data_IF_703833555604
#
_entry.id   IF_703833555604
#
_cell.length_a   1.000
_cell.length_b   1.000
_cell.length_c   1.000
_cell.angle_alpha   90.00
_cell.angle_beta   90.00
_cell.angle_gamma   90.00
#
_symmetry.space_group_name_H-M   'P 1'
#
loop_
_entity.id
_entity.type
_entity.pdbx_description
1 polymer ?
#
# COMPACT_ATOMS: atom_id res chain seq x y z
N UNK A 1 27.35 -27.25 -11.76
CA UNK A 1 25.99 -25.99 -12.37
C UNK A 1 25.89 -24.96 -11.19
N UNK A 2 25.93 -23.81 -12.09
CA UNK A 2 26.06 -22.55 -10.90
C UNK A 2 24.60 -22.84 -10.29
N UNK A 3 24.80 -22.35 -8.59
CA UNK A 3 23.57 -22.04 -7.85
C UNK A 3 23.08 -20.65 -8.75
N UNK A 4 21.37 -20.81 -8.50
CA UNK A 4 20.96 -19.48 -9.01
C UNK A 4 19.79 -19.17 -7.22
N UNK A 5 19.21 -17.68 -7.60
CA UNK A 5 18.78 -17.55 -5.88
C UNK A 5 17.58 -16.59 -6.38
N UNK A 6 16.76 -16.47 -5.28
CA UNK A 6 15.90 -15.45 -5.44
C UNK A 6 16.05 -14.04 -5.21
N UNK A 7 15.66 -13.14 -5.75
CA UNK A 7 16.21 -11.63 -6.13
C UNK A 7 16.37 -11.13 -5.12
N UNK A 8 15.53 -10.88 -3.77
CA UNK A 8 15.52 -9.59 -2.69
C UNK A 8 16.23 -10.47 -1.86
N UNK A 9 15.88 -11.76 -1.25
CA UNK A 9 16.67 -12.21 -0.43
C UNK A 9 17.78 -13.36 -0.42
N UNK A 10 18.10 -13.62 -1.77
CA UNK A 10 19.47 -14.03 -2.28
C UNK A 10 18.68 -15.72 -1.50
N UNK A 11 17.46 -16.47 -1.59
CA UNK A 11 17.38 -18.01 -1.02
C UNK A 11 17.89 -18.45 -2.37
N UNK A 12 18.84 -19.83 -1.52
CA UNK A 12 19.35 -20.60 -2.77
C UNK A 12 17.87 -21.48 -3.31
N UNK A 13 18.23 -21.68 -4.95
CA UNK A 13 16.98 -22.29 -5.25
C UNK A 13 17.66 -23.45 -5.77
N UNK A 14 17.13 -25.06 -5.83
CA UNK A 14 17.13 -26.28 -6.26
C UNK A 14 17.88 -26.31 -7.82
N UNK A 15 18.80 -26.55 -8.38
CA UNK A 15 19.20 -26.63 -9.18
C UNK A 15 18.90 -27.53 -10.40
N UNK A 16 18.46 -27.27 -12.15
CA UNK A 16 17.79 -28.56 -12.73
C UNK A 16 18.18 -29.89 -12.48
N UNK A 17 17.49 -30.50 -12.44
CA UNK A 17 17.51 -31.78 -11.85
C UNK A 17 17.61 -32.33 -10.33
N UNK A 18 18.01 -31.83 -9.39
CA UNK A 18 17.88 -32.06 -8.06
C UNK A 18 16.34 -31.89 -8.07
N UNK A 19 16.69 -33.44 -6.79
CA UNK A 19 15.36 -33.55 -6.52
C UNK A 19 14.34 -33.78 -7.91
N UNK A 20 14.48 -34.98 -8.21
CA UNK A 20 13.64 -36.03 -9.21
C UNK A 20 12.54 -35.74 -9.53
N UNK A 21 11.91 -34.69 -10.97
CA UNK A 21 10.39 -34.39 -11.00
C UNK A 21 10.10 -33.29 -11.13
N UNK A 22 8.53 -32.70 -10.76
CA UNK A 22 8.16 -31.38 -11.22
C UNK A 22 8.45 -31.08 -9.75
N UNK A 23 8.87 -31.25 -8.80
CA UNK A 23 8.63 -30.54 -6.95
C UNK A 23 10.11 -29.52 -6.88
N UNK A 24 11.52 -29.97 -7.67
CA UNK A 24 12.79 -28.29 -7.43
C UNK A 24 12.20 -27.43 -8.34
N UNK A 25 11.31 -27.65 -9.08
CA UNK A 25 10.66 -26.54 -10.03
C UNK A 25 9.55 -25.80 -9.39
N UNK A 26 8.63 -26.12 -9.01
CA UNK A 26 7.62 -25.98 -8.26
C UNK A 26 7.73 -24.92 -6.62
N UNK A 27 8.96 -25.78 -6.03
CA UNK A 27 9.60 -25.29 -5.05
C UNK A 27 10.13 -24.29 -4.89
N UNK A 28 10.88 -23.81 -6.23
CA UNK A 28 11.97 -22.30 -6.44
C UNK A 28 11.42 -21.40 -6.94
N UNK A 29 9.47 -21.92 -7.33
CA UNK A 29 8.65 -20.63 -8.01
C UNK A 29 7.99 -20.28 -6.36
N UNK A 30 8.17 -21.49 -5.51
CA UNK A 30 7.09 -20.69 -4.00
C UNK A 30 7.88 -20.15 -3.33
N UNK A 31 9.79 -19.98 -3.53
CA UNK A 31 10.49 -19.29 -3.32
C UNK A 31 10.21 -17.97 -3.37
N UNK A 32 10.46 -17.62 -5.00
CA UNK A 32 10.02 -16.50 -5.80
C UNK A 32 8.28 -15.92 -5.29
N UNK A 33 8.00 -16.50 -4.89
CA UNK A 33 6.44 -16.02 -3.88
C UNK A 33 6.63 -15.37 -2.60
N UNK A 34 7.28 -16.33 -1.66
CA UNK A 34 7.78 -15.76 -0.61
C UNK A 34 8.72 -14.37 -0.52
N UNK A 35 9.55 -14.77 -1.57
CA UNK A 35 10.89 -13.55 -1.36
C UNK A 35 9.62 -11.89 -1.78
N UNK A 36 9.28 -12.44 -2.64
CA UNK A 36 8.14 -10.89 -3.37
C UNK A 36 7.50 -10.63 -2.04
N UNK A 37 6.53 -11.44 -1.62
CA UNK A 37 5.79 -10.91 -0.59
C UNK A 37 6.86 -10.32 0.86
N UNK A 38 7.45 -10.51 0.87
CA UNK A 38 8.21 -9.87 1.80
C UNK A 38 9.06 -8.86 1.38
N UNK A 39 9.14 -8.15 0.45
CA UNK A 39 9.32 -7.21 -0.70
C UNK A 39 8.71 -6.28 -0.96
N UNK A 40 9.79 -4.83 -1.61
CA UNK A 40 8.95 -3.57 -1.94
C UNK A 40 8.89 -3.79 -3.70
N UNK A 41 7.86 -3.31 -4.53
CA UNK A 41 7.79 -2.79 -5.71
C UNK A 41 7.14 -1.85 -6.09
N UNK A 42 7.90 -1.39 -7.25
CA UNK A 42 7.09 0.25 -8.31
C UNK A 42 6.55 -0.25 -9.06
N UNK A 43 4.80 -0.12 -9.30
CA UNK A 43 4.56 -0.59 -10.25
C UNK A 43 3.57 0.81 -11.26
N UNK A 44 4.42 1.27 -12.14
CA UNK A 44 3.85 2.21 -13.23
C UNK A 44 2.55 1.98 -13.81
N UNK A 45 1.56 2.98 -13.18
CA UNK A 45 0.60 3.02 -13.96
C UNK A 45 0.66 3.49 -15.26
N UNK A 46 0.31 3.32 -16.30
CA UNK A 46 0.22 3.92 -18.29
C UNK A 46 -0.10 5.30 -17.93
N UNK A 47 0.90 6.09 -18.62
CA UNK A 47 0.15 7.57 -18.66
C UNK A 47 -1.47 7.91 -19.49
N UNK A 48 -2.02 8.57 -18.72
CA UNK A 48 -3.42 9.02 -19.24
C UNK A 48 -4.57 7.93 -18.77
N UNK A 49 -4.34 7.04 -18.21
CA UNK A 49 -4.87 5.37 -17.67
C UNK A 49 -6.17 6.03 -16.73
N UNK A 50 -7.32 6.54 -16.61
CA UNK A 50 -8.06 6.22 -15.52
C UNK A 50 -8.59 4.99 -14.67
N UNK A 51 -7.67 3.92 -15.38
CA UNK A 51 -8.11 2.66 -14.73
C UNK A 51 -6.99 1.74 -14.78
N UNK A 52 -6.20 1.11 -14.05
CA UNK A 52 -5.57 -0.29 -14.24
C UNK A 52 -5.98 -1.13 -12.92
N UNK A 53 -5.55 -2.84 -13.40
CA UNK A 53 -5.84 -3.97 -12.45
C UNK A 53 -4.68 -4.10 -11.77
N UNK A 54 -4.19 -4.31 -10.50
CA UNK A 54 -3.35 -5.05 -10.03
C UNK A 54 -3.21 -6.19 -9.65
N UNK A 55 -2.98 -6.94 -10.42
CA UNK A 55 -3.56 -8.61 -10.32
C UNK A 55 -2.10 -9.25 -8.94
N UNK A 56 -3.20 -9.17 -8.06
CA UNK A 56 -2.53 -10.75 -6.90
C UNK A 56 -1.89 -11.99 -7.56
N UNK A 57 -2.80 -12.59 -7.92
CA UNK A 57 -3.01 -13.76 -8.96
C UNK A 57 -3.70 -14.14 -9.57
N UNK A 58 -3.63 -14.97 -10.48
CA UNK A 58 -4.63 -15.59 -11.40
C UNK A 58 -5.53 -15.83 -10.86
N UNK A 59 -6.99 -15.61 -11.17
CA UNK A 59 -8.21 -16.37 -10.65
C UNK A 59 -8.09 -17.81 -11.09
N UNK A 60 -7.46 -18.01 -11.83
CA UNK A 60 -7.62 -19.34 -12.00
C UNK A 60 -6.12 -20.37 -12.71
N UNK A 61 -5.22 -20.23 -11.92
CA UNK A 61 -3.42 -20.24 -12.58
C UNK A 61 -3.77 -22.01 -13.42
N UNK A 62 -3.17 -22.12 -14.30
CA UNK A 62 -2.94 -23.25 -14.93
C UNK A 62 -1.47 -23.81 -14.89
N UNK A 63 -0.56 -22.79 -13.99
CA UNK A 63 0.65 -23.26 -13.72
C UNK A 63 0.88 -22.30 -12.41
N UNK A 64 2.29 -23.25 -11.06
CA UNK A 64 2.70 -22.08 -10.53
C UNK A 64 3.16 -20.38 -10.93
N UNK A 65 3.59 -20.39 -11.97
CA UNK A 65 4.30 -19.54 -12.70
C UNK A 65 3.67 -17.96 -13.29
N UNK A 66 2.76 -18.83 -13.71
CA UNK A 66 1.31 -17.34 -13.50
C UNK A 66 0.75 -16.80 -12.57
N UNK A 67 1.56 -17.30 -10.83
CA UNK A 67 1.34 -16.47 -9.93
C UNK A 67 2.27 -15.29 -9.81
N UNK A 68 3.46 -15.27 -10.68
CA UNK A 68 4.29 -14.23 -10.55
C UNK A 68 3.59 -13.24 -10.77
N UNK A 69 2.63 -12.38 -10.02
CA UNK A 69 2.40 -10.79 -10.66
C UNK A 69 2.74 -10.16 -9.44
N UNK A 70 2.61 -8.64 -10.34
CA UNK A 70 2.91 -7.62 -9.30
C UNK A 70 2.13 -7.40 -7.41
N UNK A 71 0.57 -7.59 -7.69
CA UNK A 71 0.11 -7.51 -6.34
C UNK A 71 0.92 -8.82 -5.44
N UNK A 72 1.31 -9.52 -5.74
CA UNK A 72 2.26 -10.53 -4.53
C UNK A 72 3.20 -9.62 -3.77
N UNK A 73 3.49 -8.50 -4.03
CA UNK A 73 4.54 -7.93 -3.32
C UNK A 73 3.46 -7.15 -2.42
N UNK A 74 3.94 -7.35 -1.17
CA UNK A 74 2.74 -6.50 0.25
C UNK A 74 3.16 -5.08 0.46
N UNK A 75 4.34 -4.41 -0.38
CA UNK A 75 4.63 -2.84 -0.27
C UNK A 75 4.96 -2.52 -1.73
N UNK A 76 3.29 -1.40 -2.27
CA UNK A 76 3.72 -1.20 -3.70
C UNK A 76 3.82 0.37 -3.49
N UNK A 77 4.36 0.43 -4.25
CA UNK A 77 4.53 2.06 -4.80
C UNK A 77 4.16 3.06 -6.30
N UNK A 78 3.17 3.17 -6.83
CA UNK A 78 2.19 2.92 -7.36
C UNK A 78 2.88 4.77 -8.65
N UNK A 79 3.66 4.35 -9.55
CA UNK A 79 4.27 5.72 -10.53
C UNK A 79 3.82 5.71 -11.47
N UNK A 80 4.26 6.88 -12.19
CA UNK A 80 3.26 7.13 -13.79
C UNK A 80 2.62 8.60 -13.89
N UNK A 81 2.86 8.73 -14.64
CA UNK A 81 2.16 10.43 -15.08
C UNK A 81 0.89 10.07 -15.40
N UNK A 82 -0.01 10.82 -14.45
CA UNK A 82 -1.40 10.80 -14.80
C UNK A 82 -1.89 11.79 -15.25
N UNK A 83 -3.17 12.40 -15.87
CA UNK A 83 -3.96 12.93 -16.61
C UNK A 83 -5.62 13.08 -15.68
N UNK A 84 -5.80 12.44 -14.94
CA UNK A 84 -7.12 12.01 -13.79
C UNK A 84 -7.17 11.02 -12.86
N UNK A 85 -7.83 11.13 -12.11
CA UNK A 85 -8.03 9.99 -11.18
C UNK A 85 -7.75 8.79 -11.43
N UNK A 86 -6.92 7.69 -11.20
CA UNK A 86 -6.63 6.49 -11.33
C UNK A 86 -7.69 5.15 -10.40
N UNK A 87 -8.45 4.59 -11.22
CA UNK A 87 -9.06 3.42 -10.44
C UNK A 87 -8.56 2.36 -10.60
N UNK A 88 -7.61 1.99 -9.35
CA UNK A 88 -6.56 0.43 -9.11
C UNK A 88 -7.82 -0.47 -8.68
N UNK A 89 -8.03 -1.01 -9.77
CA UNK A 89 -8.83 -2.53 -9.39
C UNK A 89 -8.01 -3.85 -9.10
N UNK A 90 -7.86 -4.27 -7.41
CA UNK A 90 -7.38 -5.44 -6.62
C UNK A 90 -7.80 -7.06 -7.45
N UNK A 91 -7.23 -7.21 -8.34
CA UNK A 91 -7.85 -8.79 -8.68
C UNK A 91 -6.82 -9.73 -7.96
N UNK A 92 -7.76 -11.26 -7.85
CA UNK A 92 -9.14 -11.34 -8.11
C UNK A 92 -9.92 -10.72 -6.91
N UNK A 93 -11.10 -10.72 -7.31
CA UNK A 93 -12.24 -10.22 -5.95
C UNK A 93 -12.08 -11.55 -4.70
N UNK A 94 -11.58 -12.55 -5.51
CA UNK A 94 -11.52 -13.68 -4.46
C UNK A 94 -10.46 -13.63 -3.34
N UNK A 95 -9.34 -12.64 -3.65
CA UNK A 95 -8.37 -12.69 -2.54
C UNK A 95 -8.20 -11.67 -1.58
N UNK A 96 -8.01 -12.53 -0.31
CA UNK A 96 -7.95 -11.65 0.90
C UNK A 96 -6.84 -11.10 1.08
N UNK A 97 -6.16 -9.67 0.76
CA UNK A 97 -4.74 -9.41 1.10
C UNK A 97 -4.81 -7.98 1.99
N UNK A 98 -3.17 -8.37 2.79
CA UNK A 98 -3.14 -6.80 3.01
C UNK A 98 -2.02 -6.10 2.06
N UNK A 99 -2.27 -4.88 2.26
CA UNK A 99 -1.07 -4.17 1.56
C UNK A 99 -0.88 -2.69 1.85
N UNK A 100 0.70 -2.13 1.69
CA UNK A 100 0.54 -0.91 1.91
C UNK A 100 0.95 -0.15 0.46
N UNK A 101 0.39 0.79 0.66
CA UNK A 101 0.41 1.60 -1.01
C UNK A 101 0.60 2.68 -0.91
N UNK A 102 1.40 3.01 -1.66
CA UNK A 102 2.11 4.47 -1.61
C UNK A 102 1.68 5.33 -2.95
N UNK A 103 0.68 6.47 -2.87
CA UNK A 103 1.05 7.32 -4.50
C UNK A 103 1.77 8.26 -4.50
N UNK A 104 2.72 7.76 -6.07
CA UNK A 104 3.69 8.45 -6.10
C UNK A 104 3.63 8.66 -7.54
N UNK A 105 2.73 8.72 -8.25
CA UNK A 105 2.22 9.41 -9.37
C UNK A 105 2.74 10.69 -9.29
N UNK A 106 2.83 11.36 -10.63
CA UNK A 106 2.79 12.70 -11.06
C UNK A 106 2.02 13.29 -11.72
N UNK A 107 1.72 14.31 -11.92
CA UNK A 107 0.69 15.17 -12.89
C UNK A 107 1.37 15.17 -14.42
N UNK A 108 0.33 14.96 -15.60
CA UNK A 108 0.44 15.43 -16.72
C UNK A 108 0.26 16.62 -17.85
N UNK A 109 -1.04 17.05 -16.87
CA UNK A 109 -2.18 17.58 -17.58
C UNK A 109 -1.98 19.22 -16.37
N UNK A 110 -1.42 19.39 -15.55
CA UNK A 110 -1.13 20.55 -14.37
C UNK A 110 -2.19 21.34 -14.20
N UNK A 111 -2.85 20.17 -14.10
CA UNK A 111 -4.70 20.21 -13.65
C UNK A 111 -4.52 19.67 -12.15
N UNK A 112 -3.76 18.79 -11.39
CA UNK A 112 -3.86 18.54 -9.94
C UNK A 112 -2.68 17.21 -9.86
N UNK A 113 -2.28 17.35 -8.62
CA UNK A 113 -2.27 15.79 -7.91
C UNK A 113 -3.58 14.85 -8.37
N UNK A 114 -3.11 13.94 -8.87
CA UNK A 114 -4.36 13.14 -9.38
C UNK A 114 -3.81 12.24 -8.06
N UNK A 115 -5.12 11.14 -7.36
CA UNK A 115 -5.73 10.05 -6.56
C UNK A 115 -5.56 9.03 -7.17
N UNK A 116 -5.04 8.01 -6.27
CA UNK A 116 -5.30 6.34 -6.94
C UNK A 116 -6.53 5.88 -5.95
N UNK A 117 -7.65 5.48 -6.48
CA UNK A 117 -8.45 4.66 -6.06
C UNK A 117 -8.62 3.43 -5.89
N UNK A 118 -8.32 3.15 -4.86
CA UNK A 118 -8.39 1.27 -4.34
C UNK A 118 -9.63 0.21 -4.89
N UNK A 119 -9.77 -0.71 -5.54
CA UNK A 119 -10.71 -0.79 -5.74
C UNK A 119 -10.64 -2.53 -5.38
N UNK A 120 -12.04 -3.21 -5.34
CA UNK A 120 -12.04 -4.69 -5.31
C UNK A 120 -13.66 -5.12 -5.22
N UNK A 121 -14.28 -5.91 -6.11
CA UNK A 121 -15.29 -6.00 -6.23
C UNK A 121 -16.39 -4.42 -6.23
N UNK A 122 -17.34 -5.27 -5.94
CA UNK A 122 -18.57 -3.81 -5.70
C UNK A 122 -18.63 -3.13 -4.10
N UNK A 123 -17.74 -3.78 -3.23
CA UNK A 123 -18.19 -2.97 -2.06
C UNK A 123 -17.38 -1.52 -2.06
N UNK A 124 -16.67 -1.12 -0.63
CA UNK A 124 -16.00 0.20 -0.43
C UNK A 124 -14.57 0.04 -1.38
N UNK A 125 -14.44 1.36 -1.68
CA UNK A 125 -13.01 1.85 -2.01
C UNK A 125 -12.21 2.50 -1.16
N UNK A 126 -11.02 2.27 -1.39
CA UNK A 126 -9.89 3.76 -0.27
C UNK A 126 -9.31 4.70 -0.94
N UNK A 127 -9.34 6.15 -1.45
CA UNK A 127 -8.36 6.75 -2.17
C UNK A 127 -7.69 6.96 -1.61
N UNK A 128 -6.16 7.24 -2.01
CA UNK A 128 -4.93 6.97 -1.55
C UNK A 128 -4.53 8.86 -2.36
N UNK A 129 -4.31 10.10 -2.01
CA UNK A 129 -4.00 11.40 -2.49
C UNK A 129 -2.64 11.62 -2.61
N UNK A 130 -2.56 11.87 -3.50
CA UNK A 130 -0.93 12.40 -4.19
C UNK A 130 -0.11 12.35 -3.07
N UNK A 131 0.98 11.94 -3.19
CA UNK A 131 2.07 11.22 -2.40
C UNK A 131 1.89 10.85 -0.94
N UNK A 132 0.34 10.46 -1.00
CA UNK A 132 0.13 9.59 0.50
C UNK A 132 0.33 8.31 0.63
N UNK A 133 0.70 7.70 1.65
CA UNK A 133 0.32 6.05 1.92
C UNK A 133 -0.85 5.80 2.53
N UNK A 134 -0.95 4.63 2.65
CA UNK A 134 -2.35 3.47 3.11
C UNK A 134 -2.18 2.63 3.20
N UNK A 135 -2.05 2.25 4.40
CA UNK A 135 -2.45 0.44 4.64
C UNK A 135 -3.87 -0.45 4.61
N UNK A 136 -3.85 -1.17 3.51
CA UNK A 136 -5.13 -1.89 3.25
C UNK A 136 -5.67 -3.03 3.16
N UNK A 137 -6.45 -3.79 3.55
CA UNK A 137 -6.71 -4.84 3.09
C UNK A 137 -7.80 -5.33 2.24
N UNK A 138 -7.74 -6.38 1.67
CA UNK A 138 -8.29 -6.77 0.68
C UNK A 138 -9.83 -7.81 1.31
N UNK A 139 -10.99 -7.61 1.56
CA UNK A 139 -11.70 -8.78 1.98
C UNK A 139 -11.93 -10.36 1.13
N UNK A 140 -11.71 -10.22 0.20
CA UNK A 140 -11.70 -11.35 -0.70
C UNK A 140 -13.02 -11.30 -1.12
N UNK A 141 -14.44 -11.00 -0.68
CA UNK A 141 -16.04 -11.39 -0.49
C UNK A 141 -16.18 -11.63 -2.00
N UNK A 142 -15.42 -11.87 -3.27
CA UNK A 142 -15.92 -12.05 -4.34
C UNK A 142 -16.36 -10.95 -4.89
N UNK A 143 -17.95 -11.30 -5.53
CA UNK A 143 -18.78 -9.62 -6.41
C UNK A 143 -18.42 -8.75 -5.25
N UNK A 144 -18.94 -8.83 -3.56
CA UNK A 144 -19.48 -7.91 -2.86
C UNK A 144 -18.31 -7.38 -2.24
N UNK A 145 -16.74 -8.08 -2.23
CA UNK A 145 -15.35 -7.93 -1.72
C UNK A 145 -15.31 -6.40 -2.01
N UNK A 146 -14.86 -5.88 -0.68
CA UNK A 146 -13.90 -4.40 -0.16
C UNK A 146 -12.76 -4.25 -0.23
N UNK A 147 -12.30 -3.18 -0.40
CA UNK A 147 -10.88 -2.59 -0.04
C UNK A 147 -11.17 -1.81 1.29
N UNK A 148 -10.65 -2.26 2.72
CA UNK A 148 -11.07 -1.39 3.82
C UNK A 148 -9.06 -0.60 4.19
N UNK A 149 -9.47 0.39 4.70
CA UNK A 149 -8.37 1.25 5.52
C UNK A 149 -8.02 0.54 6.20
N UNK A 150 -7.26 -0.26 6.82
CA UNK A 150 -6.93 -0.86 8.21
C UNK A 150 -6.45 0.05 9.35
N UNK A 151 -6.57 1.61 9.11
CA UNK A 151 -5.96 2.65 10.35
C UNK A 151 -7.34 3.69 10.39
N UNK A 152 -8.68 2.99 9.37
CA UNK A 152 -10.04 3.89 9.88
C UNK A 152 -10.73 4.21 11.26
N UNK A 153 -10.26 2.92 11.91
CA UNK A 153 -10.81 2.92 13.70
C UNK A 153 -9.97 2.06 14.23
N UNK A 154 -9.03 2.85 14.56
CA UNK A 154 -7.92 1.96 15.19
C UNK A 154 -7.72 2.36 16.71
N UNK A 155 -7.39 1.03 17.36
CA UNK A 155 -7.47 1.82 18.68
C UNK A 155 -5.92 1.95 19.28
N UNK A 156 -5.87 3.06 20.16
CA UNK A 156 -4.14 3.44 19.97
C UNK A 156 -4.21 3.93 21.48
N UNK A 157 -2.95 3.23 21.97
CA UNK A 157 -3.08 3.90 23.57
C UNK A 157 -2.00 5.55 23.48
N UNK A 158 -1.54 5.43 22.47
CA UNK A 158 -1.16 6.75 22.60
C UNK A 158 -0.66 6.65 20.83
N UNK A 159 -0.31 8.13 20.23
CA UNK A 159 0.01 8.83 19.34
C UNK A 159 1.15 9.50 19.24
N UNK A 160 1.91 9.46 18.64
CA UNK A 160 3.62 10.27 18.15
C UNK A 160 3.59 10.93 16.56
N UNK A 161 3.20 11.70 16.83
CA UNK A 161 3.31 12.72 14.72
C UNK A 161 4.31 13.67 15.29
N UNK A 162 5.62 12.59 14.44
CA UNK A 162 6.75 13.19 14.19
C UNK A 162 7.45 13.75 13.03
N UNK A 163 6.69 14.09 12.15
CA UNK A 163 6.87 14.74 11.22
C UNK A 163 5.95 15.84 10.97
N UNK A 164 7.11 17.04 11.13
CA UNK A 164 6.36 18.40 11.02
C UNK A 164 6.20 19.30 9.66
N UNK A 165 5.59 20.25 9.74
CA UNK A 165 5.59 21.62 9.04
C UNK A 165 6.38 22.64 8.81
N UNK A 166 7.51 22.02 9.45
CA UNK A 166 8.68 22.72 9.13
C UNK A 166 10.24 21.38 9.81
N UNK A 167 11.31 21.75 9.47
CA UNK A 167 12.41 20.57 10.22
C UNK A 167 12.69 20.78 11.74
N UNK A 168 12.91 19.50 12.94
CA UNK A 168 13.16 19.45 14.02
C UNK A 168 12.37 19.59 14.94
N UNK A 169 10.79 19.27 14.76
CA UNK A 169 9.88 20.31 15.88
C UNK A 169 8.79 19.47 15.57
N UNK A 170 8.93 18.00 16.50
CA UNK A 170 7.68 17.30 16.96
C UNK A 170 6.50 17.80 17.34
N UNK A 171 5.48 17.81 17.21
CA UNK A 171 3.90 17.72 17.90
C UNK A 171 3.84 16.49 18.50
N UNK A 172 3.18 16.72 19.64
CA UNK A 172 2.55 15.76 20.49
C UNK A 172 1.58 15.35 20.69
N UNK A 173 0.50 15.19 20.57
CA UNK A 173 -1.02 14.09 21.31
C UNK A 173 -0.84 13.29 21.96
N UNK A 174 -1.84 13.53 23.05
CA UNK A 174 -2.51 12.09 23.98
C UNK A 174 -3.38 12.79 24.71
N UNK A 175 -3.51 11.68 25.87
CA UNK A 175 -4.50 11.80 27.04
C UNK A 175 -3.99 11.33 28.30
N UNK A 176 -4.20 12.19 28.98
CA UNK A 176 -4.61 10.97 30.36
C UNK A 176 -5.57 10.89 31.44
N UNK A 177 -5.95 10.66 32.49
CA UNK A 177 -6.86 10.51 32.88
C UNK A 177 -7.06 11.81 33.96
N UNK A 178 -5.95 12.39 34.23
CA UNK A 178 -6.21 13.49 34.95
C UNK A 178 -6.41 14.71 34.50
N UNK A 179 -5.44 15.05 33.02
CA UNK A 179 -5.58 16.23 32.56
C UNK A 179 -6.53 16.53 31.08
N UNK A 180 -6.78 15.32 30.76
CA UNK A 180 -7.94 14.65 29.77
C UNK A 180 -6.86 14.96 28.07
N UNK A 181 -7.30 15.52 26.75
CA UNK A 181 -6.37 15.56 25.78
C UNK A 181 -5.35 16.69 26.22
N UNK A 182 -3.99 16.07 25.56
CA UNK A 182 -2.83 16.87 26.00
C UNK A 182 -2.21 17.53 24.49
N UNK A 183 -2.17 17.97 23.76
CA UNK A 183 -1.30 18.92 22.34
C UNK A 183 -0.29 19.66 23.31
N UNK A 184 0.68 19.27 22.54
CA UNK A 184 1.95 20.56 22.81
C UNK A 184 2.32 21.22 21.43
N UNK A 185 2.75 22.74 21.65
CA UNK A 185 2.87 23.35 21.16
C UNK A 185 4.66 23.28 20.54
N UNK A 186 4.73 24.14 19.37
CA UNK A 186 6.32 24.60 18.88
C UNK A 186 6.94 25.32 19.98
N UNK A 187 8.22 25.72 19.70
CA UNK A 187 9.20 26.66 20.33
C UNK A 187 8.74 28.01 20.61
N UNK A 188 9.89 28.94 21.50
CA UNK A 188 10.00 29.90 21.52
C UNK A 188 9.18 30.52 23.06
N UNK A 189 7.57 30.09 22.67
CA UNK A 189 6.34 30.03 23.94
C UNK A 189 5.31 29.10 23.31
N UNK A 190 5.37 28.32 24.25
CA UNK A 190 3.64 27.40 24.53
C UNK A 190 2.63 27.83 23.83
N UNK A 191 2.52 27.53 22.35
CA UNK A 191 1.43 27.61 21.14
C UNK A 191 0.76 26.34 20.94
N UNK A 192 -0.45 26.26 21.35
CA UNK A 192 -1.19 25.43 21.17
C UNK A 192 -2.27 26.15 20.29
N UNK A 193 -2.29 26.54 18.64
CA UNK A 193 -3.47 26.67 18.06
C UNK A 193 -4.52 26.30 17.80
N UNK A 194 -6.22 26.04 18.55
CA UNK A 194 -7.29 24.99 17.92
C UNK A 194 -8.00 26.24 17.40
N UNK A 195 -8.54 26.48 16.51
CA UNK A 195 -8.66 27.13 15.35
C UNK A 195 -10.55 26.11 15.31
N UNK A 196 -11.78 27.02 16.06
CA UNK A 196 -13.16 26.11 15.66
C UNK A 196 -13.62 26.58 14.43
N UNK A 197 -13.44 25.71 13.26
CA UNK A 197 -13.87 25.57 11.96
C UNK A 197 -15.14 26.25 11.63
N UNK A 198 -15.90 27.27 12.50
CA UNK A 198 -16.80 27.91 12.37
C UNK A 198 -17.08 29.55 12.95
N UNK A 199 -15.73 30.08 13.17
CA UNK A 199 -15.94 31.29 12.86
C UNK A 199 -15.49 32.76 12.27
N UNK A 200 -16.21 33.19 11.75
CA UNK A 200 -15.78 34.21 10.55
C UNK A 200 -15.13 35.66 10.93
N UNK A 201 -14.90 35.30 12.41
CA UNK A 201 -14.45 37.03 12.93
C UNK A 201 -13.28 36.50 13.84
N UNK A 202 -12.12 36.86 14.01
CA UNK A 202 -10.82 36.96 15.37
C UNK A 202 -11.12 37.95 16.05
#
# INVERSE_FOLDING_TARGET
MASSYTTNFSIEKMATGDQSGAWGTTTNHNFDILDRIASYKAVAITTNADTHTLTIREASPGSGTENLQDGMYRVIKFTGALDSNCTVTIAPNSAASYFIFTNATTDSGSSGPYSVILSQGSGANVTITNGSSAIVYCDGAGSGAAVVNALSSPVFGKVSVTSDTATGDDAAMGYTSVLGAIITGQGSTNDVTLVNDADATV
#
